data_IF_028857385726
#
_entry.id   IF_028857385726
#
_cell.length_a   1.000
_cell.length_b   1.000
_cell.length_c   1.000
_cell.angle_alpha   90.00
_cell.angle_beta   90.00
_cell.angle_gamma   90.00
#
_symmetry.space_group_name_H-M   'P 1'
#
loop_
_entity.id
_entity.type
_entity.pdbx_description
1 polymer ?
#
# COMPACT_ATOMS: atom_id res chain seq x y z
N UNK A 1 -17.32 -26.64 -3.19
CA UNK A 1 -16.58 -27.21 -2.10
C UNK A 1 -15.07 -26.40 -1.54
N UNK A 2 -14.40 -27.37 -2.15
CA UNK A 2 -12.70 -26.98 -2.38
C UNK A 2 -12.19 -25.56 -2.53
N UNK A 3 -12.71 -25.02 -3.66
CA UNK A 3 -12.36 -23.54 -4.27
C UNK A 3 -12.60 -22.23 -2.91
N UNK A 4 -13.47 -22.31 -2.22
CA UNK A 4 -14.32 -21.36 -1.13
C UNK A 4 -13.47 -21.74 0.10
N UNK A 5 -13.17 -22.54 0.11
CA UNK A 5 -11.96 -22.99 1.69
C UNK A 5 -10.32 -22.58 0.99
N UNK A 6 -10.21 -23.12 -0.19
CA UNK A 6 -8.75 -23.11 -0.36
C UNK A 6 -8.40 -21.56 -1.10
N UNK A 7 -9.28 -20.82 -1.52
CA UNK A 7 -8.78 -19.76 -2.46
C UNK A 7 -9.53 -18.56 -1.62
N UNK A 8 -10.98 -18.76 -1.25
CA UNK A 8 -11.96 -17.79 -0.57
C UNK A 8 -12.70 -16.76 -1.67
N UNK A 9 -12.16 -16.86 -2.70
CA UNK A 9 -12.93 -15.54 -3.58
C UNK A 9 -14.37 -15.83 -4.53
N UNK A 10 -15.02 -15.84 -4.65
CA UNK A 10 -15.85 -15.96 -5.59
C UNK A 10 -15.52 -15.69 -7.16
N UNK A 11 -15.62 -17.34 -7.99
CA UNK A 11 -14.82 -17.30 -8.96
C UNK A 11 -16.03 -18.09 -9.98
N UNK A 12 -15.34 -17.37 -11.40
CA UNK A 12 -16.09 -18.33 -12.64
C UNK A 12 -14.94 -18.79 -13.13
N UNK A 13 -14.67 -19.71 -13.63
CA UNK A 13 -13.84 -20.33 -14.95
C UNK A 13 -14.78 -20.89 -16.21
N UNK A 14 -13.59 -21.05 -17.23
CA UNK A 14 -14.19 -20.92 -18.44
C UNK A 14 -13.21 -22.37 -18.67
N UNK A 15 -13.40 -23.11 -19.80
CA UNK A 15 -13.60 -24.36 -20.06
C UNK A 15 -12.68 -23.98 -21.71
N UNK A 16 -12.11 -22.46 -21.87
CA UNK A 16 -10.40 -22.20 -22.10
C UNK A 16 -9.11 -21.85 -21.55
N UNK A 17 -9.68 -22.10 -20.46
CA UNK A 17 -8.58 -22.02 -19.16
C UNK A 17 -8.55 -20.23 -18.55
N UNK A 18 -9.36 -19.75 -18.82
CA UNK A 18 -9.97 -18.29 -18.01
C UNK A 18 -10.50 -18.78 -16.63
N UNK A 19 -9.52 -18.25 -15.44
CA UNK A 19 -10.71 -17.75 -14.07
C UNK A 19 -10.79 -16.42 -14.07
N UNK A 20 -11.97 -15.89 -13.88
CA UNK A 20 -11.92 -14.82 -13.18
C UNK A 20 -12.58 -15.08 -11.63
N UNK A 21 -12.32 -14.07 -10.57
CA UNK A 21 -11.90 -13.93 -9.45
C UNK A 21 -12.21 -12.59 -8.78
N UNK A 22 -12.99 -12.29 -7.83
CA UNK A 22 -13.70 -11.06 -7.34
C UNK A 22 -13.53 -11.15 -5.79
N UNK A 23 -13.02 -10.47 -4.89
CA UNK A 23 -12.79 -10.14 -3.87
C UNK A 23 -14.00 -8.93 -3.55
N UNK A 24 -15.21 -9.04 -2.80
CA UNK A 24 -16.00 -7.88 -3.31
C UNK A 24 -15.43 -6.65 -2.50
N UNK A 25 -15.42 -5.31 -2.86
CA UNK A 25 -15.30 -4.19 -2.40
C UNK A 25 -13.79 -3.73 -2.75
N UNK A 26 -12.99 -4.73 -2.99
CA UNK A 26 -11.65 -4.42 -3.00
C UNK A 26 -10.88 -5.20 -4.13
N UNK A 27 -10.72 -6.12 -5.06
CA UNK A 27 -9.97 -6.10 -6.35
C UNK A 27 -10.61 -7.30 -7.15
N UNK A 28 -10.74 -7.36 -8.16
CA UNK A 28 -10.54 -8.65 -9.21
C UNK A 28 -9.04 -9.23 -9.97
N UNK A 29 -9.69 -10.54 -9.84
CA UNK A 29 -8.42 -11.39 -10.58
C UNK A 29 -8.63 -12.04 -12.25
N UNK A 30 -8.02 -11.45 -13.15
CA UNK A 30 -8.41 -12.41 -14.14
C UNK A 30 -6.86 -12.82 -14.50
N UNK A 31 -7.25 -14.60 -14.55
CA UNK A 31 -5.96 -15.60 -14.96
C UNK A 31 -6.45 -16.22 -15.71
N UNK A 32 -5.59 -16.65 -17.28
CA UNK A 32 -5.91 -17.17 -18.42
C UNK A 32 -4.45 -18.00 -18.39
N UNK A 33 -5.02 -19.48 -18.53
CA UNK A 33 -3.78 -20.58 -18.77
C UNK A 33 -5.00 -21.79 -19.50
N UNK A 34 -3.81 -22.28 -20.70
CA UNK A 34 -5.20 -22.75 -21.35
C UNK A 34 -5.03 -24.72 -20.49
N UNK A 35 -3.93 -24.77 -20.09
CA UNK A 35 -3.95 -26.12 -19.41
C UNK A 35 -4.60 -26.38 -18.29
N UNK A 36 -5.83 -27.55 -18.47
CA UNK A 36 -7.08 -27.92 -17.74
C UNK A 36 -7.15 -29.28 -16.87
N UNK A 37 -7.10 -28.93 -15.95
CA UNK A 37 -7.39 -30.11 -15.25
C UNK A 37 -8.71 -31.26 -15.68
N UNK A 38 -9.33 -32.12 -15.12
CA UNK A 38 -10.00 -33.32 -14.98
C UNK A 38 -11.24 -32.42 -15.27
N UNK A 39 -11.56 -31.66 -14.31
CA UNK A 39 -12.89 -31.15 -14.09
C UNK A 39 -13.06 -29.99 -15.20
N UNK A 40 -11.73 -29.80 -15.82
CA UNK A 40 -12.23 -28.61 -17.07
C UNK A 40 -11.17 -27.15 -15.99
N UNK A 41 -11.05 -27.03 -15.52
CA UNK A 41 -10.30 -25.95 -14.45
C UNK A 41 -8.75 -25.88 -14.64
N UNK A 42 -8.25 -24.23 -15.42
CA UNK A 42 -7.04 -24.27 -15.32
C UNK A 42 -6.36 -24.52 -14.05
N UNK A 43 -5.75 -25.70 -14.64
CA UNK A 43 -4.04 -25.86 -13.29
C UNK A 43 -3.30 -24.51 -13.22
N UNK A 44 -2.45 -24.17 -13.49
CA UNK A 44 -1.49 -22.89 -13.53
C UNK A 44 -2.53 -21.73 -12.83
N UNK A 45 -3.86 -21.24 -13.59
CA UNK A 45 -4.58 -20.64 -13.11
C UNK A 45 -5.50 -20.71 -11.64
N UNK A 46 -5.61 -22.07 -11.03
CA UNK A 46 -5.93 -22.54 -9.73
C UNK A 46 -5.01 -22.22 -8.89
N UNK A 47 -3.67 -22.70 -9.10
CA UNK A 47 -2.67 -22.66 -8.54
C UNK A 47 -2.30 -21.00 -7.89
N UNK A 48 -2.22 -20.14 -9.13
CA UNK A 48 -2.16 -18.91 -8.71
C UNK A 48 -2.79 -18.04 -7.86
N UNK A 49 -4.12 -18.45 -8.00
CA UNK A 49 -5.34 -17.86 -6.88
C UNK A 49 -5.19 -18.38 -5.84
N UNK A 50 -4.55 -19.57 -5.23
CA UNK A 50 -4.44 -20.27 -4.15
C UNK A 50 -3.22 -19.82 -3.74
N UNK A 51 -1.95 -18.94 -3.98
CA UNK A 51 -1.00 -18.60 -3.46
C UNK A 51 -1.33 -17.33 -3.54
N UNK A 52 -1.90 -16.40 -4.58
CA UNK A 52 -2.53 -14.94 -4.06
C UNK A 52 -3.04 -14.70 -3.00
N UNK A 53 -4.11 -15.53 -2.71
CA UNK A 53 -4.93 -15.97 -1.69
C UNK A 53 -4.61 -15.77 -0.43
N UNK A 54 -3.35 -16.58 -0.59
CA UNK A 54 -2.58 -17.01 1.10
C UNK A 54 -1.57 -15.84 0.89
N UNK A 55 -1.04 -15.34 -0.32
CA UNK A 55 0.08 -14.54 0.08
C UNK A 55 -0.06 -13.27 0.55
N UNK A 56 -1.45 -12.28 -0.68
CA UNK A 56 -1.97 -11.30 -0.14
C UNK A 56 -3.42 -11.45 1.05
N UNK A 57 -3.56 -12.33 1.54
CA UNK A 57 -4.57 -12.48 2.64
C UNK A 57 -5.95 -12.27 2.19
N UNK A 58 -6.52 -12.65 1.08
CA UNK A 58 -7.69 -12.17 -0.04
C UNK A 58 -8.67 -13.25 0.21
N UNK A 59 -8.58 -13.85 1.27
CA UNK A 59 -9.83 -14.79 1.45
C UNK A 59 -10.75 -14.17 2.28
N UNK A 60 -11.99 -13.93 1.81
CA UNK A 60 -13.29 -13.51 2.30
C UNK A 60 -14.14 -13.58 3.56
N UNK A 61 -13.46 -15.46 3.65
CA UNK A 61 -13.90 -15.65 5.35
C UNK A 61 -12.64 -15.07 6.40
N UNK A 62 -11.70 -14.87 5.88
CA UNK A 62 -10.89 -14.78 6.95
C UNK A 62 -10.55 -13.12 6.91
N UNK A 63 -10.63 -12.42 5.89
CA UNK A 63 -10.71 -10.54 5.89
C UNK A 63 -11.67 -10.58 6.31
N UNK A 64 -12.01 -10.02 7.79
CA UNK A 64 -13.25 -9.15 8.61
C UNK A 64 -13.72 -7.89 7.91
N UNK A 65 -12.89 -7.25 6.83
CA UNK A 65 -13.21 -5.98 6.93
C UNK A 65 -12.78 -6.09 5.26
N UNK A 66 -13.74 -5.18 5.03
CA UNK A 66 -13.97 -4.21 3.69
C UNK A 66 -12.91 -3.07 3.59
N UNK A 67 -12.31 -3.11 2.29
CA UNK A 67 -11.06 -2.11 2.49
C UNK A 67 -12.34 -1.01 2.31
N UNK A 68 -11.81 0.06 3.85
CA UNK A 68 -12.01 1.43 3.88
C UNK A 68 -10.65 2.19 3.39
N UNK A 69 -11.45 3.33 3.15
CA UNK A 69 -10.34 3.96 2.89
C UNK A 69 -9.40 4.36 3.78
N UNK A 70 -8.09 4.25 3.77
CA UNK A 70 -7.09 4.22 4.43
C UNK A 70 -6.20 5.48 4.51
N UNK A 71 -6.25 6.39 3.65
CA UNK A 71 -6.25 8.11 3.23
C UNK A 71 -7.32 8.21 4.41
N UNK A 72 -7.28 9.06 5.26
CA UNK A 72 -7.91 9.61 6.37
C UNK A 72 -8.07 11.17 6.00
N UNK A 73 -7.23 12.06 5.33
CA UNK A 73 -6.75 13.34 4.85
C UNK A 73 -5.63 13.52 4.02
N UNK A 74 -5.78 14.40 3.30
CA UNK A 74 -4.36 14.69 2.54
C UNK A 74 -4.50 16.41 2.79
N UNK A 75 -3.28 16.98 3.26
CA UNK A 75 -2.79 18.42 3.71
C UNK A 75 -1.90 18.38 3.08
N UNK A 76 -1.76 19.96 2.58
CA UNK A 76 -0.91 20.83 2.54
C UNK A 76 -0.06 21.74 4.07
N UNK A 77 1.34 21.60 4.16
CA UNK A 77 1.55 22.07 5.46
C UNK A 77 1.01 23.70 5.70
N UNK A 78 0.66 24.29 4.49
CA UNK A 78 -0.17 25.75 4.91
C UNK A 78 -1.63 25.29 5.52
N UNK A 79 -2.04 24.12 5.52
CA UNK A 79 -3.52 24.02 6.14
C UNK A 79 -3.32 22.84 7.56
N UNK A 80 -2.31 22.30 7.87
CA UNK A 80 -1.83 21.90 9.29
C UNK A 80 -0.98 23.12 10.01
N UNK A 81 -2.41 23.34 11.00
CA UNK A 81 -2.05 24.23 12.31
C UNK A 81 -1.44 23.12 13.12
N UNK A 82 -0.17 23.50 13.69
CA UNK A 82 0.51 23.20 14.80
C UNK A 82 0.02 23.88 16.13
N UNK A 83 -0.65 23.28 16.73
CA UNK A 83 -0.58 24.36 18.21
C UNK A 83 0.64 24.01 19.13
N UNK A 84 1.65 23.87 18.39
CA UNK A 84 3.06 24.01 19.31
C UNK A 84 3.43 25.16 18.47
N UNK A 85 3.73 26.00 20.35
CA UNK A 85 4.02 27.65 19.77
C UNK A 85 5.98 27.65 19.40
N UNK A 86 6.19 28.70 18.12
CA UNK A 86 7.57 27.83 17.61
C UNK A 86 7.77 29.99 16.94
N UNK A 87 8.95 29.68 17.70
CA UNK A 87 9.75 31.24 17.54
C UNK A 87 9.44 31.94 16.24
N UNK A 88 9.79 33.10 15.88
CA UNK A 88 9.21 33.50 14.43
C UNK A 88 10.51 33.35 13.73
N UNK A 89 11.28 32.50 13.28
CA UNK A 89 12.36 32.07 12.40
C UNK A 89 11.75 30.59 12.10
N UNK A 90 11.56 30.08 13.23
CA UNK A 90 10.89 28.58 12.75
C UNK A 90 9.71 28.47 12.10
N UNK A 91 8.43 29.83 12.48
CA UNK A 91 7.80 30.03 11.22
C UNK A 91 7.50 30.08 10.00
N UNK A 92 8.98 31.41 10.02
CA UNK A 92 9.58 31.94 8.64
C UNK A 92 10.34 30.18 7.53
N UNK A 93 10.44 29.74 8.41
CA UNK A 93 11.11 28.16 7.90
C UNK A 93 9.55 27.37 6.93
N UNK A 94 8.95 27.65 8.37
CA UNK A 94 7.51 26.64 7.51
C UNK A 94 6.28 26.92 6.66
N UNK A 95 6.55 28.26 7.04
CA UNK A 95 5.87 29.24 5.48
C UNK A 95 6.82 28.94 4.29
N UNK A 96 7.65 28.85 3.99
CA UNK A 96 8.34 28.93 3.12
C UNK A 96 8.43 27.41 2.31
N UNK A 97 7.95 26.24 3.29
CA UNK A 97 8.02 25.10 3.17
C UNK A 97 6.38 24.72 2.72
N UNK A 98 5.91 25.62 2.35
CA UNK A 98 3.79 25.43 2.70
C UNK A 98 3.66 24.71 1.24
N UNK A 99 4.46 25.08 0.21
CA UNK A 99 4.08 24.55 -1.00
C UNK A 99 4.72 23.92 -1.57
N UNK A 100 5.88 22.95 -0.75
CA UNK A 100 6.61 21.79 -0.63
C UNK A 100 6.57 20.46 -0.61
N UNK A 101 5.81 20.79 0.47
CA UNK A 101 5.32 19.03 1.20
C UNK A 101 3.78 18.96 1.43
N UNK A 102 3.62 17.87 0.68
CA UNK A 102 1.73 17.51 0.69
C UNK A 102 2.42 15.84 1.97
N UNK A 103 1.05 16.30 2.97
CA UNK A 103 1.26 14.86 4.20
C UNK A 103 0.03 14.40 3.67
N UNK A 104 -0.11 13.07 3.98
CA UNK A 104 -1.30 11.98 3.57
C UNK A 104 -1.34 11.01 5.29
N UNK A 105 -2.22 11.43 6.22
CA UNK A 105 -2.57 10.90 7.08
C UNK A 105 -3.50 9.86 6.96
N UNK A 106 -2.79 8.32 7.18
CA UNK A 106 -3.34 7.27 7.04
C UNK A 106 -3.83 6.68 8.12
N UNK A 107 -4.83 5.61 8.20
CA UNK A 107 -5.60 5.05 9.49
C UNK A 107 -5.65 3.66 9.10
N UNK A 108 -6.06 2.88 10.20
CA UNK A 108 -6.65 1.28 10.40
C UNK A 108 -5.95 0.20 9.95
N UNK A 109 -6.16 -0.72 9.06
CA UNK A 109 -5.06 -1.61 8.20
C UNK A 109 -4.72 -1.06 7.29
N UNK A 110 -3.23 -1.33 6.64
CA UNK A 110 -2.84 -1.52 5.54
C UNK A 110 -2.80 -2.66 5.30
N UNK A 111 -3.72 -3.50 4.31
CA UNK A 111 -3.64 -4.22 3.42
C UNK A 111 -3.64 -4.46 2.47
N UNK A 112 -3.17 -4.95 1.52
CA UNK A 112 -3.12 -5.48 0.34
C UNK A 112 -3.81 -4.14 -1.09
N UNK A 113 -4.80 -4.05 -1.47
CA UNK A 113 -5.71 -3.42 -1.62
C UNK A 113 -5.51 -2.00 -1.38
N UNK A 114 -5.74 -1.63 -0.16
CA UNK A 114 -5.60 -0.25 0.71
C UNK A 114 -4.40 0.08 0.68
N UNK A 115 -3.00 -0.29 0.74
CA UNK A 115 -1.43 0.45 0.02
C UNK A 115 -2.01 0.36 -0.94
N UNK A 116 -2.19 -0.04 -2.46
CA UNK A 116 -2.01 -0.17 -3.54
C UNK A 116 -2.73 1.13 -4.26
N UNK A 117 -3.81 1.66 -3.59
CA UNK A 117 -4.53 2.67 -3.50
C UNK A 117 -4.56 3.43 -3.04
N UNK A 118 -3.01 3.65 -1.58
CA UNK A 118 -2.17 4.68 -1.13
C UNK A 118 -1.50 4.98 -1.99
N UNK A 119 -0.35 4.12 -2.41
CA UNK A 119 1.14 4.60 -2.63
C UNK A 119 0.64 5.01 -4.21
N UNK A 120 -0.48 4.77 -4.81
CA UNK A 120 -1.34 5.66 -6.63
C UNK A 120 -1.28 6.96 -6.09
N UNK A 121 -2.08 6.98 -4.90
CA UNK A 121 -2.75 8.29 -4.05
C UNK A 121 -1.36 9.47 -3.91
N UNK A 122 -0.63 9.01 -3.68
CA UNK A 122 0.83 9.57 -2.94
C UNK A 122 1.52 9.85 -4.31
N UNK A 123 1.36 9.37 -4.94
CA UNK A 123 2.38 9.47 -6.58
C UNK A 123 1.82 10.62 -7.35
N UNK A 124 0.41 10.55 -7.40
CA UNK A 124 -0.40 11.24 -8.38
C UNK A 124 -0.12 13.05 -7.27
N UNK A 125 -0.67 12.80 -6.56
CA UNK A 125 -0.61 13.85 -5.95
C UNK A 125 0.86 14.63 -5.36
N UNK A 126 1.65 14.17 -5.38
CA UNK A 126 3.57 13.98 -5.22
C UNK A 126 4.14 14.86 -6.58
N UNK A 127 3.04 14.56 -7.48
CA UNK A 127 3.65 15.16 -9.06
C UNK A 127 4.57 15.96 -9.32
N UNK A 128 3.85 17.12 -8.21
CA UNK A 128 4.45 18.91 -8.31
C UNK A 128 5.27 19.38 -7.11
N UNK A 129 4.86 18.22 -5.71
CA UNK A 129 6.03 18.26 -4.65
C UNK A 129 7.03 17.73 -4.51
N UNK A 130 7.88 18.07 -3.94
CA UNK A 130 9.67 17.84 -3.62
C UNK A 130 9.52 16.59 -2.55
N UNK A 131 8.44 16.93 -1.58
CA UNK A 131 8.43 16.21 -0.16
C UNK A 131 7.28 15.44 0.12
N UNK A 132 6.86 14.21 0.28
CA UNK A 132 5.40 13.49 0.46
C UNK A 132 5.22 12.77 1.89
N UNK A 133 4.65 13.07 3.15
CA UNK A 133 5.04 12.74 4.10
C UNK A 133 3.80 11.97 4.30
N UNK A 134 4.01 10.81 4.73
CA UNK A 134 3.26 9.63 5.29
C UNK A 134 2.92 10.09 6.75
N UNK A 135 1.96 10.21 7.21
CA UNK A 135 1.79 9.77 8.48
C UNK A 135 0.57 8.31 8.91
N UNK A 136 1.66 7.50 9.74
CA UNK A 136 1.40 6.30 10.13
C UNK A 136 0.35 6.10 11.59
N UNK A 137 0.56 7.44 12.60
CA UNK A 137 0.34 7.79 13.54
C UNK A 137 -1.20 6.70 14.00
N UNK A 138 -1.77 6.80 12.78
CA UNK A 138 -3.03 6.17 13.22
C UNK A 138 -3.61 4.78 12.34
N UNK A 139 -2.42 4.17 11.77
CA UNK A 139 -2.41 3.03 11.49
C UNK A 139 -2.19 2.29 13.00
N UNK A 140 -3.39 0.65 12.19
CA UNK A 140 -3.47 -0.28 13.63
C UNK A 140 -2.56 -1.17 13.37
N UNK A 141 -2.56 -1.74 12.08
CA UNK A 141 -1.98 -2.78 11.52
C UNK A 141 -1.45 -2.61 10.07
N UNK A 142 0.41 -3.02 9.89
CA UNK A 142 1.12 -3.20 8.83
C UNK A 142 0.59 -4.83 8.17
N UNK A 143 0.51 -4.84 7.19
CA UNK A 143 0.47 -6.37 6.55
C UNK A 143 1.64 -6.60 5.65
N UNK A 144 2.54 -7.65 5.78
CA UNK A 144 3.66 -7.74 5.38
C UNK A 144 3.85 -7.55 3.68
N UNK A 145 2.98 -7.59 3.28
CA UNK A 145 2.82 -6.90 1.41
C UNK A 145 3.14 -5.37 1.43
N UNK A 146 2.82 -4.54 2.61
CA UNK A 146 2.91 -3.01 2.81
C UNK A 146 3.88 -2.85 2.78
N UNK A 147 4.99 -3.49 2.81
CA UNK A 147 6.51 -3.54 2.80
C UNK A 147 6.97 -3.45 1.41
N UNK A 148 6.57 -4.09 0.51
CA UNK A 148 6.82 -3.86 -0.63
C UNK A 148 6.15 -3.04 -1.48
N UNK A 149 5.19 -2.31 -1.28
CA UNK A 149 4.69 -1.04 -1.55
C UNK A 149 5.66 -0.11 -1.44
N UNK A 150 5.90 0.06 -0.03
CA UNK A 150 6.41 1.26 -0.01
C UNK A 150 8.13 1.36 0.17
N UNK A 151 8.65 0.51 -0.50
CA UNK A 151 10.04 0.33 -0.96
C UNK A 151 9.97 0.80 -2.27
N UNK A 152 9.36 0.26 -2.67
CA UNK A 152 8.96 0.97 -4.54
C UNK A 152 8.22 2.42 -4.22
N UNK A 153 7.10 2.98 -3.55
CA UNK A 153 7.30 4.04 -3.23
C UNK A 153 8.52 5.29 -3.32
N UNK A 154 9.15 5.02 -2.01
CA UNK A 154 10.76 5.25 -1.97
C UNK A 154 11.50 5.37 -3.09
N UNK A 155 11.82 4.15 -3.75
CA UNK A 155 12.68 4.45 -4.69
C UNK A 155 12.29 5.47 -5.64
N UNK A 156 10.96 4.90 -6.16
CA UNK A 156 10.28 5.95 -7.80
C UNK A 156 10.26 7.38 -6.84
N UNK A 157 10.01 7.37 -5.98
CA UNK A 157 10.19 9.53 -5.31
C UNK A 157 11.48 9.38 -5.86
N UNK A 158 12.51 8.59 -4.79
CA UNK A 158 14.12 8.71 -4.97
C UNK A 158 14.15 9.89 -6.38
N UNK A 159 13.72 8.35 -7.51
CA UNK A 159 14.38 8.36 -8.84
C UNK A 159 13.96 9.66 -9.49
N UNK A 160 13.34 10.10 -8.97
CA UNK A 160 12.69 12.06 -9.47
C UNK A 160 13.15 13.15 -9.04
N UNK A 161 13.88 12.55 -7.75
CA UNK A 161 14.17 13.61 -7.02
C UNK A 161 13.29 14.40 -5.71
N UNK A 162 12.56 13.20 -5.36
CA UNK A 162 11.65 13.96 -4.36
C UNK A 162 12.03 12.90 -2.97
N UNK A 163 11.45 12.82 -1.92
CA UNK A 163 12.03 12.73 -0.70
C UNK A 163 10.53 11.94 0.10
N UNK A 164 10.55 11.08 0.40
CA UNK A 164 9.90 10.10 1.28
C UNK A 164 9.91 10.61 2.62
N UNK A 165 8.54 11.27 3.21
CA UNK A 165 8.72 11.02 4.78
C UNK A 165 8.02 10.37 5.62
N UNK A 166 8.21 9.22 6.52
CA UNK A 166 7.61 8.51 7.36
C UNK A 166 7.35 9.11 8.92
N UNK A 167 6.25 9.33 9.35
CA UNK A 167 6.07 9.60 10.59
C UNK A 167 5.09 8.65 11.58
N UNK A 168 5.28 8.39 12.52
CA UNK A 168 5.10 7.17 13.69
C UNK A 168 4.89 5.73 13.39
N UNK A 169 6.73 5.78 12.09
CA UNK A 169 6.87 4.43 11.65
C UNK A 169 7.27 3.65 13.65
N UNK A 170 8.07 4.64 13.40
CA UNK A 170 8.40 3.56 14.99
C UNK A 170 7.26 2.87 15.85
N UNK A 171 6.23 2.85 15.67
CA UNK A 171 5.30 2.07 16.68
C UNK A 171 5.30 0.72 15.75
N UNK A 172 5.75 0.99 14.41
CA UNK A 172 5.13 -0.42 13.38
C UNK A 172 6.46 -0.82 13.42
N UNK A 173 7.68 -1.69 14.21
CA UNK A 173 8.53 -1.97 14.55
C UNK A 173 9.30 -2.96 13.30
N UNK A 174 8.08 -4.26 13.28
CA UNK A 174 8.81 -4.98 12.16
C UNK A 174 8.50 -4.74 10.60
N UNK A 175 7.70 -3.68 10.86
CA UNK A 175 7.71 -3.25 9.03
C UNK A 175 8.76 -2.29 8.96
N UNK A 176 8.91 -1.65 9.81
CA UNK A 176 10.74 -0.67 9.79
C UNK A 176 11.86 -0.99 9.34
N UNK A 177 12.20 -2.39 9.99
CA UNK A 177 12.78 -3.04 9.74
C UNK A 177 13.36 -3.62 8.66
N UNK A 178 11.67 -4.07 8.30
CA UNK A 178 11.81 -5.19 7.09
C UNK A 178 12.21 -3.78 5.53
N UNK A 179 11.32 -2.66 6.04
CA UNK A 179 11.42 -1.97 4.94
C UNK A 179 13.00 -1.22 4.85
N UNK A 180 13.47 -0.96 5.75
CA UNK A 180 15.16 -0.54 5.99
C UNK A 180 15.96 -1.55 5.28
N UNK A 181 15.72 -3.00 6.21
CA UNK A 181 16.69 -3.61 5.21
C UNK A 181 16.72 -4.03 3.68
N UNK A 182 14.99 -3.90 2.89
CA UNK A 182 15.04 -3.67 1.82
C UNK A 182 15.49 -2.95 1.13
N UNK A 183 15.66 -1.43 1.40
CA UNK A 183 15.97 -0.01 0.69
C UNK A 183 17.30 -0.52 0.83
N UNK A 184 18.48 -0.88 2.13
CA UNK A 184 19.39 -1.06 2.07
C UNK A 184 20.27 -1.89 0.88
N UNK A 185 19.21 -3.24 0.58
CA UNK A 185 19.94 -4.21 -0.65
C UNK A 185 19.11 -3.81 -1.78
N UNK A 186 18.84 -2.50 -2.09
CA UNK A 186 18.31 -1.81 -3.38
C UNK A 186 18.93 -0.91 -3.88
N UNK A 187 20.18 -0.61 -2.60
CA UNK A 187 21.14 0.60 -2.90
C UNK A 187 20.76 1.79 -2.97
N UNK A 188 19.97 2.45 -2.61
CA UNK A 188 19.39 3.61 -2.28
C UNK A 188 18.81 3.96 -0.61
N UNK A 189 19.86 4.23 0.09
CA UNK A 189 19.40 3.93 1.27
C UNK A 189 18.99 6.04 1.48
N UNK A 190 19.24 6.95 0.74
CA UNK A 190 18.68 8.86 0.46
C UNK A 190 17.29 8.96 0.58
N UNK A 191 16.69 8.17 0.19
CA UNK A 191 15.04 8.81 -0.33
C UNK A 191 14.10 8.78 0.89
N UNK A 192 14.31 8.36 1.93
CA UNK A 192 13.69 8.09 3.04
C UNK A 192 13.97 8.80 4.34
N UNK A 193 12.93 9.79 4.99
CA UNK A 193 13.59 9.94 6.61
C UNK A 193 12.09 9.78 7.24
N UNK A 194 12.73 9.14 8.42
CA UNK A 194 11.51 8.80 9.67
C UNK A 194 11.70 10.28 10.29
#
# INVERSE_FOLDING_TARGET
GEWLYTVGMPAKSGVGGGILAVLPGQLGIGVFSPRLDARGNSVRGVAVCKEMSRDFNLHFLRVPRAARATIRGEFDLGQMCSRRLRAAPERKVLDQARDRVRTFSLQGDLGFAGIEADVRRVVDASASLPIAVVDLERVAFIEPCAVAAFTRLTVDLAMVGKQLVLVGAEHHGPFLRALQERLTTSGDPQGMSI
#
